data_IF_720336081326
#
_entry.id   IF_720336081326
#
_cell.length_a   1.000
_cell.length_b   1.000
_cell.length_c   1.000
_cell.angle_alpha   90.00
_cell.angle_beta   90.00
_cell.angle_gamma   90.00
#
_symmetry.space_group_name_H-M   'P 1'
#
loop_
_entity.id
_entity.type
_entity.pdbx_description
1 polymer ?
#
# COMPACT_ATOMS: atom_id res chain seq x y z
N UNK A 1 -6.34 -3.42 -23.97
CA UNK A 1 -7.36 -3.49 -23.35
C UNK A 1 -8.24 -2.33 -22.81
N UNK A 2 -7.08 -1.35 -22.42
CA UNK A 2 -7.24 -0.12 -21.14
C UNK A 2 -8.19 1.03 -22.23
N UNK A 3 -7.24 0.90 -23.41
CA UNK A 3 -8.23 1.79 -25.19
C UNK A 3 -9.54 1.74 -24.90
N UNK A 4 -10.31 0.62 -24.15
CA UNK A 4 -11.43 0.23 -24.14
C UNK A 4 -12.16 1.18 -22.94
N UNK A 5 -11.37 1.87 -21.17
CA UNK A 5 -11.86 2.60 -20.20
C UNK A 5 -12.59 3.80 -20.89
N UNK A 6 -12.39 4.33 -22.29
CA UNK A 6 -13.22 5.75 -22.71
C UNK A 6 -12.40 6.82 -22.01
N UNK A 7 -12.62 8.09 -22.68
CA UNK A 7 -11.83 9.43 -22.11
C UNK A 7 -12.13 9.75 -21.11
N UNK A 8 -13.41 9.65 -20.64
CA UNK A 8 -13.71 10.09 -19.46
C UNK A 8 -13.24 9.23 -17.95
N UNK A 9 -12.53 8.25 -18.51
CA UNK A 9 -11.75 7.32 -17.19
C UNK A 9 -10.52 8.35 -16.64
N UNK A 10 -10.90 8.34 -15.28
CA UNK A 10 -9.71 8.98 -14.40
C UNK A 10 -9.74 9.95 -14.77
N UNK A 11 -10.44 11.13 -15.88
CA UNK A 11 -10.10 12.02 -15.83
C UNK A 11 -9.23 13.22 -15.63
N UNK A 12 -9.60 13.25 -13.66
CA UNK A 12 -8.97 14.22 -13.19
C UNK A 12 -7.56 13.97 -13.39
N UNK A 13 -7.18 12.81 -12.99
CA UNK A 13 -5.39 12.24 -12.75
C UNK A 13 -5.41 12.48 -13.96
N UNK A 14 -5.47 12.51 -15.35
CA UNK A 14 -4.98 12.38 -16.81
C UNK A 14 -4.56 13.75 -17.28
N UNK A 15 -5.52 14.89 -16.25
CA UNK A 15 -5.36 16.03 -16.35
C UNK A 15 -4.34 16.74 -15.66
N UNK A 16 -3.69 16.12 -14.57
CA UNK A 16 -2.90 16.21 -13.19
C UNK A 16 -1.62 15.95 -14.37
N UNK A 17 -1.25 14.91 -14.86
CA UNK A 17 -0.13 14.01 -15.59
C UNK A 17 -0.61 15.06 -16.96
N UNK A 18 -1.17 15.11 -18.01
CA UNK A 18 -1.01 15.70 -18.87
C UNK A 18 -0.57 17.15 -18.80
N UNK A 19 -0.97 17.94 -17.32
CA UNK A 19 0.10 19.29 -17.21
C UNK A 19 1.01 19.22 -16.95
N UNK A 20 1.70 18.17 -16.11
CA UNK A 20 3.05 17.87 -15.78
C UNK A 20 4.06 17.49 -17.39
N UNK A 21 3.41 16.88 -17.78
CA UNK A 21 4.40 16.42 -19.39
C UNK A 21 3.96 17.49 -20.58
N UNK A 22 3.42 18.43 -20.67
CA UNK A 22 3.35 19.19 -21.39
C UNK A 22 4.06 20.40 -20.89
N UNK A 23 4.36 20.49 -19.41
CA UNK A 23 5.12 21.33 -19.10
C UNK A 23 6.86 20.74 -19.17
N UNK A 24 6.80 20.03 -19.13
CA UNK A 24 8.27 18.78 -19.34
C UNK A 24 9.01 18.66 -18.43
N UNK A 25 8.15 18.30 -17.19
CA UNK A 25 8.56 18.29 -15.83
C UNK A 25 8.76 16.60 -15.38
N UNK A 26 9.53 16.00 -14.98
CA UNK A 26 9.57 14.72 -14.58
C UNK A 26 9.27 14.64 -13.82
N UNK A 27 8.64 13.67 -12.85
CA UNK A 27 8.09 13.45 -11.52
C UNK A 27 7.88 11.98 -11.46
N UNK A 28 7.53 11.65 -9.81
CA UNK A 28 7.37 10.60 -9.26
C UNK A 28 5.77 10.26 -8.98
N UNK A 29 5.07 9.55 -9.59
CA UNK A 29 3.74 8.99 -8.87
C UNK A 29 4.03 8.37 -7.97
N UNK A 30 3.22 8.53 -7.10
CA UNK A 30 3.26 8.31 -5.66
C UNK A 30 1.76 7.29 -5.67
N UNK A 31 2.02 6.23 -5.28
CA UNK A 31 0.89 5.46 -5.00
C UNK A 31 0.51 4.35 -3.95
N UNK A 32 -0.72 4.07 -2.77
CA UNK A 32 -0.58 3.18 -2.25
C UNK A 32 -0.17 1.70 -2.98
N UNK A 33 -0.06 0.38 -2.16
CA UNK A 33 0.24 -0.84 -3.29
C UNK A 33 -0.98 -1.50 -3.57
N UNK A 34 -1.27 -1.91 -4.65
CA UNK A 34 -2.66 -2.59 -5.13
C UNK A 34 -3.82 -1.59 -5.62
N UNK A 35 -3.55 0.13 -5.44
CA UNK A 35 -4.67 0.85 -5.93
C UNK A 35 -5.29 0.78 -7.24
N UNK A 36 -4.38 0.46 -7.43
CA UNK A 36 -4.14 0.27 -9.42
C UNK A 36 -3.81 1.56 -10.19
N UNK A 37 -2.83 1.77 -9.85
CA UNK A 37 -1.75 2.97 -10.48
C UNK A 37 -1.33 1.98 -11.93
N UNK A 38 -0.80 0.99 -11.90
CA UNK A 38 -0.17 0.51 -13.38
C UNK A 38 -1.67 0.73 -14.42
N UNK A 39 -2.58 0.42 -13.88
CA UNK A 39 -4.01 0.34 -14.82
C UNK A 39 -4.03 1.92 -15.80
N UNK A 40 -4.18 2.73 -14.65
CA UNK A 40 -4.17 4.18 -15.39
C UNK A 40 -2.73 4.60 -16.05
N UNK A 41 -1.77 4.27 -15.69
CA UNK A 41 -0.28 4.52 -16.62
C UNK A 41 -0.27 3.74 -17.90
N UNK A 42 -0.86 2.51 -18.18
CA UNK A 42 -1.10 2.07 -19.29
C UNK A 42 -2.21 2.41 -19.89
N UNK A 43 -3.49 2.72 -19.34
CA UNK A 43 -4.15 3.73 -19.95
C UNK A 43 -3.41 5.36 -20.75
N UNK A 44 -2.91 5.91 -19.65
CA UNK A 44 -1.98 6.56 -20.04
C UNK A 44 -1.40 6.69 -21.39
N UNK A 45 -0.50 5.19 -21.53
CA UNK A 45 0.45 5.37 -22.49
C UNK A 45 -0.53 4.76 -23.77
N UNK A 46 -1.96 4.72 -23.77
CA UNK A 46 -2.58 4.35 -24.97
C UNK A 46 -2.91 5.99 -25.67
N UNK A 47 -2.76 7.00 -24.69
CA UNK A 47 -3.19 8.45 -25.29
C UNK A 47 -2.15 8.97 -26.78
N UNK A 48 -2.92 9.93 -27.65
CA UNK A 48 -2.02 9.78 -28.50
C UNK A 48 -1.52 11.09 -28.92
N UNK A 49 -1.55 12.29 -27.57
CA UNK A 49 -0.75 13.62 -27.80
C UNK A 49 0.63 13.40 -26.89
N UNK A 50 1.14 12.46 -26.80
CA UNK A 50 2.75 12.10 -27.01
C UNK A 50 2.89 10.70 -27.33
N UNK A 51 3.94 10.55 -27.55
CA UNK A 51 4.61 9.21 -28.00
C UNK A 51 5.28 8.89 -26.20
N UNK A 52 4.42 7.32 -26.20
CA UNK A 52 4.64 6.84 -24.42
C UNK A 52 5.33 5.61 -24.88
N UNK A 53 6.47 5.20 -23.69
CA UNK A 53 7.54 4.32 -23.51
C UNK A 53 7.07 3.58 -22.45
N UNK A 54 6.37 2.65 -22.09
CA UNK A 54 5.91 1.94 -20.88
C UNK A 54 7.03 1.12 -20.66
N UNK A 55 7.58 1.02 -19.16
CA UNK A 55 8.81 0.37 -18.58
C UNK A 55 8.42 -0.47 -17.77
N UNK A 56 8.38 -1.84 -18.00
CA UNK A 56 7.58 -2.14 -16.69
C UNK A 56 8.09 -3.02 -16.09
N UNK A 57 8.85 -2.95 -14.66
CA UNK A 57 9.88 -3.25 -14.13
C UNK A 57 9.65 -5.06 -13.54
N UNK A 58 8.39 -4.94 -13.30
CA UNK A 58 7.76 -6.47 -13.11
C UNK A 58 8.18 -7.49 -14.00
N UNK A 59 8.56 -7.01 -15.15
CA UNK A 59 8.97 -8.30 -16.39
C UNK A 59 10.59 -8.21 -16.62
N UNK A 60 11.13 -7.91 -15.67
CA UNK A 60 12.65 -7.92 -15.25
C UNK A 60 12.78 -9.88 -14.93
N UNK A 61 13.79 -10.24 -15.45
CA UNK A 61 14.24 -11.58 -14.71
C UNK A 61 14.84 -11.40 -13.37
N UNK A 62 15.66 -10.27 -13.70
CA UNK A 62 16.36 -10.42 -12.33
C UNK A 62 16.32 -8.08 -11.73
N UNK A 63 16.10 -8.06 -10.41
CA UNK A 63 16.43 -6.50 -10.29
C UNK A 63 17.35 -6.27 -10.12
N UNK A 64 17.86 -5.67 -11.25
CA UNK A 64 19.48 -5.43 -11.14
C UNK A 64 19.70 -4.57 -12.67
N UNK A 65 20.91 -3.25 -12.19
CA UNK A 65 20.64 -2.53 -13.52
C UNK A 65 21.03 -2.85 -14.55
N UNK A 66 21.46 -4.08 -14.66
CA UNK A 66 22.10 -4.71 -16.35
C UNK A 66 20.76 -4.94 -17.58
N UNK A 67 20.03 -5.85 -16.77
CA UNK A 67 18.66 -6.29 -16.94
C UNK A 67 17.41 -4.93 -17.03
N UNK A 68 17.64 -3.69 -16.47
CA UNK A 68 17.04 -2.66 -16.28
C UNK A 68 17.96 -2.25 -18.19
N UNK A 69 19.04 -1.70 -18.03
CA UNK A 69 18.82 -1.19 -19.39
C UNK A 69 18.58 -1.36 -20.72
N UNK A 70 19.01 -2.99 -20.49
CA UNK A 70 18.67 -3.76 -21.95
C UNK A 70 17.06 -4.08 -22.03
N UNK A 71 15.98 -3.90 -20.90
CA UNK A 71 14.57 -3.93 -21.13
C UNK A 71 14.43 -2.75 -21.47
N UNK A 72 15.17 -1.58 -21.04
CA UNK A 72 14.85 -0.17 -21.47
C UNK A 72 14.99 -0.03 -23.09
N UNK A 73 16.50 -0.31 -23.04
CA UNK A 73 16.74 -0.33 -24.48
C UNK A 73 15.43 -1.12 -25.55
N UNK A 74 15.08 -1.87 -25.20
CA UNK A 74 14.16 -2.94 -26.07
C UNK A 74 12.98 -2.60 -25.99
N UNK A 75 12.48 -1.94 -25.23
CA UNK A 75 11.02 -1.34 -25.11
C UNK A 75 10.78 0.01 -25.65
N UNK A 76 11.88 0.88 -25.62
CA UNK A 76 12.45 1.53 -27.39
C UNK A 76 12.54 1.40 -28.35
N UNK A 77 12.32 -0.34 -28.85
CA UNK A 77 12.35 -0.47 -30.19
C UNK A 77 13.62 -1.28 -30.31
N UNK A 78 14.50 -0.84 -29.87
CA UNK A 78 16.24 -1.47 -29.72
C UNK A 78 16.42 -3.02 -29.55
N UNK A 79 17.42 -3.48 -29.77
CA UNK A 79 17.80 -4.60 -29.99
C UNK A 79 19.10 -4.64 -29.12
N UNK A 80 18.94 -5.07 -27.54
CA UNK A 80 20.56 -5.12 -26.70
C UNK A 80 21.67 -6.31 -27.38
N UNK A 81 22.61 -5.92 -28.11
CA UNK A 81 23.97 -6.61 -28.87
C UNK A 81 24.90 -5.99 -27.69
N UNK A 82 24.96 -5.22 -27.17
CA UNK A 82 26.25 -4.87 -26.17
C UNK A 82 26.20 -5.73 -24.90
N UNK A 83 27.37 -5.95 -24.60
CA UNK A 83 27.69 -6.41 -23.25
C UNK A 83 27.89 -5.78 -22.04
N UNK A 84 28.13 -4.39 -21.92
CA UNK A 84 28.23 -3.71 -20.84
C UNK A 84 27.12 -2.42 -20.76
N UNK A 85 26.76 -2.24 -19.44
CA UNK A 85 25.38 -1.54 -19.39
C UNK A 85 25.38 0.29 -19.99
N UNK A 86 26.99 1.06 -19.84
CA UNK A 86 27.82 2.45 -20.51
C UNK A 86 26.97 1.83 -22.31
N UNK A 87 27.76 0.48 -22.61
CA UNK A 87 27.23 0.91 -24.12
C UNK A 87 25.56 0.31 -24.62
N UNK A 88 25.01 -0.12 -23.76
CA UNK A 88 23.55 -0.26 -23.75
C UNK A 88 22.89 0.88 -23.46
N UNK A 89 23.20 1.74 -22.77
CA UNK A 89 23.19 3.11 -22.19
C UNK A 89 23.09 4.25 -23.31
N UNK A 90 24.69 4.14 -24.17
CA UNK A 90 24.66 4.95 -25.17
C UNK A 90 23.65 4.65 -26.64
N UNK A 91 23.61 3.36 -26.67
CA UNK A 91 22.48 2.60 -27.68
C UNK A 91 21.37 3.76 -27.26
N UNK A 92 20.73 3.23 -25.92
CA UNK A 92 19.44 4.07 -25.71
C UNK A 92 19.36 5.53 -25.86
N UNK A 93 20.11 6.06 -25.30
CA UNK A 93 20.37 7.29 -26.04
C UNK A 93 20.44 7.91 -27.29
N UNK A 94 21.19 7.09 -28.17
CA UNK A 94 21.15 7.52 -29.59
C UNK A 94 19.57 7.18 -30.08
N UNK A 95 19.30 6.37 -29.50
CA UNK A 95 17.93 5.80 -30.73
C UNK A 95 16.99 6.96 -29.56
N UNK A 96 16.59 7.26 -28.62
CA UNK A 96 15.75 8.32 -28.23
C UNK A 96 15.80 9.62 -28.52
N UNK A 97 17.03 9.91 -29.02
CA UNK A 97 17.65 11.36 -29.88
C UNK A 97 17.05 10.83 -31.57
N UNK A 98 16.80 10.12 -31.75
CA UNK A 98 15.81 9.44 -33.40
C UNK A 98 14.66 9.94 -32.91
N UNK A 99 14.06 9.19 -31.59
CA UNK A 99 12.85 9.23 -31.24
C UNK A 99 11.79 10.64 -31.21
N UNK A 100 12.98 11.41 -30.60
CA UNK A 100 12.60 12.83 -30.33
C UNK A 100 13.06 14.04 -31.39
N UNK A 101 13.28 13.62 -32.84
CA UNK A 101 13.38 14.31 -33.84
C UNK A 101 12.22 14.08 -34.93
N UNK A 102 11.34 13.16 -34.49
CA UNK A 102 10.04 12.31 -35.34
C UNK A 102 9.24 12.60 -34.32
N UNK A 103 9.06 12.72 -33.06
CA UNK A 103 7.47 13.04 -32.07
C UNK A 103 7.97 14.58 -31.31
N UNK A 104 6.88 15.38 -31.26
CA UNK A 104 6.99 16.55 -30.82
C UNK A 104 7.11 16.54 -28.95
N UNK A 105 6.76 15.38 -28.24
CA UNK A 105 6.80 15.34 -27.11
C UNK A 105 7.09 12.98 -27.06
N UNK A 106 7.76 12.71 -25.77
CA UNK A 106 8.35 11.13 -25.64
C UNK A 106 8.36 11.15 -24.23
N UNK A 107 7.37 10.21 -23.35
CA UNK A 107 7.68 9.87 -22.37
C UNK A 107 7.76 8.22 -22.44
N UNK A 108 8.59 8.30 -20.77
CA UNK A 108 9.05 7.39 -20.98
C UNK A 108 8.54 7.13 -18.96
N UNK A 109 7.74 6.19 -18.76
CA UNK A 109 6.70 5.84 -17.77
C UNK A 109 7.67 4.77 -17.29
N UNK A 110 8.21 4.51 -16.29
CA UNK A 110 9.10 2.92 -15.49
C UNK A 110 7.98 2.90 -14.42
N UNK A 111 7.49 1.72 -14.82
CA UNK A 111 6.62 1.04 -13.65
C UNK A 111 7.11 0.20 -12.09
N UNK A 112 7.19 0.51 -11.15
CA UNK A 112 7.65 0.33 -9.78
C UNK A 112 8.93 0.38 -9.71
N UNK A 113 9.46 1.67 -10.08
CA UNK A 113 10.69 2.30 -9.89
C UNK A 113 11.57 1.72 -8.65
N UNK A 114 10.38 2.06 -7.75
CA UNK A 114 11.18 1.43 -6.06
C UNK A 114 11.99 -0.22 -6.14
N UNK A 115 11.34 -1.01 -6.82
CA UNK A 115 11.67 -2.62 -7.24
C UNK A 115 13.14 -2.13 -7.12
N UNK A 116 13.98 -1.51 -8.04
CA UNK A 116 15.67 -1.43 -8.22
C UNK A 116 16.56 -0.53 -6.99
N UNK A 117 15.23 -0.33 -5.60
CA UNK A 117 16.20 0.33 -4.61
C UNK A 117 17.64 0.00 -4.77
N UNK A 118 17.74 -0.94 -4.58
CA UNK A 118 19.35 -1.55 -4.31
C UNK A 118 20.52 -0.97 -5.28
N UNK A 119 20.27 -1.00 -6.63
CA UNK A 119 21.10 -0.45 -7.43
C UNK A 119 20.73 0.76 -7.70
N UNK A 120 20.27 1.71 -6.76
CA UNK A 120 19.57 3.45 -6.53
C UNK A 120 21.06 3.67 -6.24
N UNK A 121 22.74 4.35 -7.40
CA UNK A 121 23.23 5.15 -7.39
C UNK A 121 23.24 6.02 -7.63
N UNK A 122 23.96 7.31 -7.21
CA UNK A 122 23.88 8.40 -7.62
C UNK A 122 24.35 9.38 -9.45
N UNK A 123 25.21 7.07 -9.56
CA UNK A 123 25.29 7.57 -11.46
C UNK A 123 24.13 6.95 -12.00
N UNK A 124 23.47 5.84 -11.63
CA UNK A 124 22.39 5.62 -11.99
C UNK A 124 21.17 6.35 -12.28
N UNK A 125 20.82 7.69 -11.19
CA UNK A 125 19.94 8.23 -11.55
C UNK A 125 20.76 9.38 -12.03
N UNK A 126 21.79 9.89 -12.16
CA UNK A 126 22.22 10.96 -13.03
C UNK A 126 22.14 10.35 -14.46
N UNK A 127 22.31 8.56 -15.00
CA UNK A 127 22.36 8.45 -16.37
C UNK A 127 20.80 8.43 -16.90
N UNK A 128 19.59 8.71 -15.89
CA UNK A 128 18.25 8.57 -16.31
C UNK A 128 18.11 10.18 -16.04
N UNK A 129 18.40 10.87 -15.71
CA UNK A 129 18.27 12.53 -15.81
C UNK A 129 19.02 12.82 -17.06
N UNK A 130 19.80 12.69 -17.20
CA UNK A 130 20.68 12.88 -18.63
C UNK A 130 20.00 12.43 -20.12
N UNK A 131 18.23 11.59 -19.94
CA UNK A 131 18.26 11.26 -20.83
C UNK A 131 17.04 13.18 -21.19
N UNK A 132 16.55 13.40 -20.01
CA UNK A 132 16.10 14.27 -20.72
C UNK A 132 16.69 16.07 -20.96
N UNK A 133 18.18 15.59 -21.08
CA UNK A 133 19.08 16.47 -21.82
C UNK A 133 19.44 16.50 -23.18
N UNK A 134 18.88 15.57 -23.38
CA UNK A 134 19.11 14.95 -24.98
C UNK A 134 18.23 16.17 -26.14
N UNK A 135 16.98 16.43 -25.85
CA UNK A 135 16.14 17.61 -26.46
C UNK A 135 15.03 17.50 -24.99
N UNK A 136 15.56 19.12 -24.37
CA UNK A 136 15.22 19.80 -23.04
C UNK A 136 13.58 19.81 -23.00
N UNK A 137 13.07 19.83 -22.45
CA UNK A 137 11.26 19.60 -22.48
C UNK A 137 10.35 18.92 -23.27
N UNK A 138 11.33 17.96 -23.90
CA UNK A 138 10.10 17.10 -25.13
C UNK A 138 10.79 15.75 -24.52
N UNK A 139 11.59 15.16 -23.65
CA UNK A 139 11.50 13.99 -22.65
C UNK A 139 11.19 14.25 -21.21
N UNK A 140 10.20 13.22 -21.19
CA UNK A 140 9.62 13.46 -19.47
C UNK A 140 9.51 12.23 -19.51
N UNK A 141 10.54 11.95 -18.03
CA UNK A 141 10.03 10.68 -17.44
C UNK A 141 9.19 10.57 -16.17
N UNK A 142 8.30 9.49 -16.32
CA UNK A 142 7.81 9.17 -15.34
C UNK A 142 8.15 8.12 -14.21
N UNK A 143 8.89 8.23 -13.25
CA UNK A 143 9.20 7.07 -12.05
C UNK A 143 7.35 6.74 -11.32
N UNK A 144 7.27 5.64 -11.25
CA UNK A 144 6.51 5.07 -10.24
C UNK A 144 6.75 4.56 -9.24
N UNK A 145 7.19 4.99 -7.60
CA UNK A 145 7.01 4.47 -6.77
C UNK A 145 5.76 4.58 -5.15
N UNK A 146 5.91 3.75 -4.33
CA UNK A 146 4.90 3.54 -3.57
C UNK A 146 5.42 4.83 -2.27
N UNK A 147 6.76 4.84 -2.26
CA UNK A 147 7.61 6.32 -1.31
C UNK A 147 7.85 7.39 -1.84
N UNK A 148 8.61 8.19 -1.41
CA UNK A 148 9.44 9.17 -2.42
C UNK A 148 10.94 8.77 -2.28
N UNK A 149 11.32 8.87 -3.58
CA UNK A 149 12.49 8.40 -3.92
C UNK A 149 13.72 8.67 -2.60
N UNK A 150 13.66 9.36 -1.97
CA UNK A 150 14.69 9.56 -1.38
C UNK A 150 14.43 9.07 0.28
N UNK A 151 13.69 8.65 0.61
CA UNK A 151 13.09 7.46 1.46
C UNK A 151 13.80 6.66 1.19
N UNK A 152 13.57 5.95 -0.04
CA UNK A 152 13.70 4.45 -1.00
C UNK A 152 15.29 4.82 -0.94
N UNK A 153 16.11 5.13 -1.37
CA UNK A 153 17.26 5.02 -1.24
C UNK A 153 17.93 6.65 -1.29
N UNK A 154 17.68 7.22 0.03
CA UNK A 154 18.85 8.69 0.53
C UNK A 154 20.06 8.48 -0.35
N UNK A 155 21.01 7.77 -0.39
CA UNK A 155 22.54 8.15 -0.66
C UNK A 155 22.85 8.25 -2.05
N UNK A 156 21.49 7.64 -2.75
CA UNK A 156 21.67 8.08 -4.20
C UNK A 156 20.99 9.17 -4.93
N UNK A 157 20.50 9.75 -4.01
CA UNK A 157 19.83 10.97 -4.17
C UNK A 157 20.83 12.35 -3.45
N UNK A 158 21.70 12.31 -3.77
CA UNK A 158 22.22 13.60 -2.82
C UNK A 158 22.69 14.75 -4.32
N UNK A 159 23.10 16.39 -3.78
CA UNK A 159 23.18 16.95 -4.97
C UNK A 159 22.61 17.53 -6.16
N UNK A 160 23.11 17.27 -7.58
CA UNK A 160 22.42 17.94 -8.44
C UNK A 160 21.22 17.23 -8.95
N UNK A 161 20.40 16.13 -8.47
CA UNK A 161 20.00 15.20 -9.26
C UNK A 161 18.59 15.44 -7.97
N UNK A 162 18.66 15.89 -7.13
CA UNK A 162 17.47 15.75 -5.87
C UNK A 162 16.08 16.66 -6.79
N UNK A 163 16.25 18.03 -7.15
CA UNK A 163 15.51 18.94 -7.74
C UNK A 163 14.67 18.06 -9.09
N UNK A 164 15.36 16.97 -9.44
CA UNK A 164 14.75 15.79 -10.38
C UNK A 164 14.14 15.37 -10.58
N UNK A 165 14.15 14.81 -9.00
CA UNK A 165 13.47 13.51 -8.51
C UNK A 165 12.34 14.54 -7.52
N UNK A 166 12.66 15.64 -6.63
CA UNK A 166 11.46 16.35 -5.96
C UNK A 166 10.11 16.57 -6.56
N UNK A 167 9.99 16.18 -7.54
CA UNK A 167 8.30 16.39 -8.10
C UNK A 167 7.31 15.70 -7.90
N UNK A 168 6.58 15.31 -7.01
CA UNK A 168 5.65 14.18 -6.48
C UNK A 168 3.74 14.83 -7.33
N UNK A 169 3.74 13.70 -7.98
CA UNK A 169 2.34 13.88 -8.04
C UNK A 169 1.40 12.06 -7.33
N UNK A 170 0.38 12.35 -6.49
CA UNK A 170 0.27 11.25 -5.56
C UNK A 170 -1.30 10.83 -6.32
N UNK A 171 -1.20 9.50 -6.88
CA UNK A 171 -2.39 8.26 -7.16
C UNK A 171 -3.01 8.27 -6.14
N UNK A 172 -4.23 8.78 -5.98
CA UNK A 172 -5.48 8.38 -4.80
C UNK A 172 -5.99 7.47 -5.11
N UNK A 173 -6.86 6.57 -4.62
CA UNK A 173 -8.20 5.46 -4.61
C UNK A 173 -8.70 6.37 -5.91
N UNK A 174 -9.57 5.15 -6.95
CA UNK A 174 -10.67 5.62 -8.56
C UNK A 174 -11.94 6.32 -7.62
N UNK A 175 -12.19 7.18 -8.57
CA UNK A 175 -13.73 7.20 -7.95
C UNK A 175 -14.54 5.65 -8.73
N UNK A 176 -15.90 6.02 -7.57
CA UNK A 176 -16.70 4.89 -7.92
C UNK A 176 -16.98 4.58 -9.48
N UNK A 177 -16.89 5.45 -10.53
CA UNK A 177 -17.54 5.95 -11.51
C UNK A 177 -16.26 5.28 -12.59
N UNK A 178 -15.31 5.37 -12.14
CA UNK A 178 -13.98 4.81 -12.65
C UNK A 178 -13.76 2.98 -11.91
N UNK A 179 -13.58 2.56 -11.15
CA UNK A 179 -13.41 1.61 -10.60
C UNK A 179 -14.85 0.46 -11.47
N UNK A 180 -16.37 1.16 -11.37
CA UNK A 180 -16.84 0.62 -12.24
C UNK A 180 -16.93 0.12 -14.10
N UNK A 181 -15.66 1.34 -14.72
CA UNK A 181 -15.25 1.37 -16.07
C UNK A 181 -14.51 -0.18 -15.90
N UNK A 182 -13.41 0.51 -14.86
CA UNK A 182 -12.39 -1.19 -14.68
C UNK A 182 -12.74 -2.71 -14.57
N UNK A 183 -14.00 -2.66 -13.80
CA UNK A 183 -14.97 -3.95 -13.89
C UNK A 183 -15.57 -4.27 -15.52
N UNK A 184 -15.56 -3.59 -16.09
CA UNK A 184 -16.25 -3.94 -17.10
C UNK A 184 -15.40 -4.75 -17.79
N UNK A 185 -14.20 -4.19 -17.90
CA UNK A 185 -12.69 -5.00 -18.88
C UNK A 185 -12.43 -6.20 -18.11
N UNK A 186 -12.66 -6.79 -16.84
CA UNK A 186 -12.26 -7.62 -16.44
C UNK A 186 -12.90 -8.77 -16.46
N UNK A 187 -12.60 -10.44 -16.47
CA UNK A 187 -13.67 -11.59 -16.60
C UNK A 187 -14.73 -11.11 -15.41
N UNK A 188 -15.79 -11.78 -15.88
CA UNK A 188 -16.90 -11.56 -14.75
C UNK A 188 -16.95 -12.01 -13.42
N UNK A 189 -16.84 -11.53 -12.21
CA UNK A 189 -16.42 -11.79 -10.60
C UNK A 189 -17.47 -13.16 -10.51
N UNK A 190 -16.95 -13.95 -9.46
CA UNK A 190 -17.51 -14.76 -8.82
C UNK A 190 -19.24 -14.73 -8.20
N UNK A 191 -19.41 -12.98 -8.19
CA UNK A 191 -20.06 -12.59 -7.32
C UNK A 191 -21.13 -12.40 -8.21
N UNK A 192 -22.48 -12.92 -7.22
CA UNK A 192 -23.92 -12.82 -7.80
C UNK A 192 -24.86 -11.25 -7.10
N UNK A 193 -24.19 -10.46 -6.71
CA UNK A 193 -25.09 -9.54 -5.82
C UNK A 193 -24.54 -8.25 -6.29
N UNK A 194 -25.44 -7.21 -6.20
CA UNK A 194 -24.88 -5.60 -6.89
C UNK A 194 -23.65 -5.58 -5.80
N UNK A 195 -22.85 -5.25 -6.89
CA UNK A 195 -21.54 -4.85 -6.85
C UNK A 195 -21.03 -3.17 -6.21
N UNK A 196 -22.44 -2.68 -6.11
CA UNK A 196 -22.11 -1.03 -5.79
C UNK A 196 -21.53 -1.31 -4.16
N UNK A 197 -22.04 -1.98 -3.33
CA UNK A 197 -21.38 -2.06 -1.84
C UNK A 197 -20.32 -2.52 -1.70
N UNK A 198 -19.90 -3.35 -2.87
CA UNK A 198 -18.30 -3.93 -2.26
C UNK A 198 -17.72 -2.67 -2.57
N UNK A 199 -17.87 -1.52 -4.15
CA UNK A 199 -17.33 -0.37 -4.54
C UNK A 199 -17.26 0.36 -3.62
N UNK A 200 -18.16 0.53 -2.52
CA UNK A 200 -18.17 1.57 -1.68
C UNK A 200 -17.33 1.11 -0.20
N UNK A 201 -17.67 0.09 -0.67
CA UNK A 201 -16.65 -0.50 0.80
C UNK A 201 -14.80 -0.71 0.20
N UNK A 202 -14.48 -0.92 -0.92
CA UNK A 202 -13.27 -1.01 -0.96
C UNK A 202 -12.67 0.42 -0.95
N UNK A 203 -13.73 1.89 -1.20
CA UNK A 203 -13.33 3.13 -1.18
C UNK A 203 -11.87 3.61 -2.55
N UNK A 204 -12.36 2.99 -3.30
CA UNK A 204 -11.45 3.40 -4.88
C UNK A 204 -10.68 2.28 -4.73
N UNK A 205 -9.95 1.38 -4.00
CA UNK A 205 -9.06 0.75 -3.85
C UNK A 205 -9.16 -0.65 -5.28
N UNK A 206 -8.52 -0.52 -6.65
CA UNK A 206 -9.17 -1.72 -7.33
C UNK A 206 -8.70 -3.43 -6.50
N UNK A 207 -7.42 -3.31 -5.95
CA UNK A 207 -7.44 -5.02 -5.27
C UNK A 207 -7.86 -5.10 -4.40
N UNK A 208 -8.14 -4.51 -3.56
CA UNK A 208 -9.04 -4.70 -2.82
C UNK A 208 -10.74 -4.78 -3.23
N UNK A 209 -10.99 -3.88 -4.07
CA UNK A 209 -12.52 -4.68 -4.74
C UNK A 209 -12.47 -5.86 -5.19
N UNK A 210 -11.25 -6.48 -5.92
CA UNK A 210 -11.47 -7.61 -7.00
C UNK A 210 -11.31 -8.59 -5.65
N UNK A 211 -10.71 -8.45 -4.63
CA UNK A 211 -10.72 -9.38 -3.40
C UNK A 211 -12.03 -9.72 -2.89
N UNK A 212 -12.37 -8.15 -2.48
CA UNK A 212 -13.83 -8.19 -2.05
C UNK A 212 -15.35 -9.13 -2.82
N UNK A 213 -15.23 -8.88 -4.24
CA UNK A 213 -15.72 -9.68 -5.49
C UNK A 213 -15.65 -11.26 -5.04
N UNK A 214 -13.87 -12.01 -4.48
CA UNK A 214 -14.79 -13.11 -5.21
C UNK A 214 -14.18 -13.93 -3.50
N UNK A 215 -14.85 -12.66 -2.61
CA UNK A 215 -14.67 -13.31 -0.99
C UNK A 215 -15.88 -14.33 -0.98
N UNK A 216 -15.42 -15.47 -0.64
CA UNK A 216 -16.78 -16.23 0.18
C UNK A 216 -17.90 -16.03 1.58
N UNK A 217 -16.73 -15.12 2.16
CA UNK A 217 -17.55 -14.75 3.47
C UNK A 217 -17.97 -13.11 3.59
N UNK A 218 -19.13 -12.85 2.61
CA UNK A 218 -19.91 -11.91 2.14
C UNK A 218 -20.87 -11.38 3.64
N UNK A 219 -20.90 -12.04 4.65
CA UNK A 219 -21.93 -11.41 5.97
C UNK A 219 -20.58 -10.83 6.42
N UNK A 220 -19.47 -11.45 6.66
CA UNK A 220 -18.45 -11.16 7.32
C UNK A 220 -16.85 -10.86 6.74
N UNK A 221 -16.65 -9.90 5.64
CA UNK A 221 -15.64 -9.75 4.90
C UNK A 221 -14.31 -9.81 5.75
N UNK A 222 -14.09 -9.71 6.94
CA UNK A 222 -13.05 -9.21 7.56
C UNK A 222 -12.81 -10.98 8.34
N UNK A 223 -13.42 -11.61 8.03
CA UNK A 223 -13.15 -13.10 8.29
C UNK A 223 -12.60 -13.85 7.06
N UNK A 224 -12.44 -13.06 5.63
CA UNK A 224 -11.44 -14.16 4.46
C UNK A 224 -10.39 -13.08 4.97
N UNK A 225 -9.43 -14.41 4.37
CA UNK A 225 -8.30 -14.27 4.72
C UNK A 225 -7.32 -13.16 3.98
N UNK A 226 -8.29 -13.48 2.50
CA UNK A 226 -7.36 -12.51 1.45
C UNK A 226 -7.37 -11.14 1.81
N UNK A 227 -8.64 -10.32 2.50
CA UNK A 227 -9.00 -9.55 2.50
C UNK A 227 -8.03 -8.98 3.48
N UNK A 228 -8.35 -9.77 4.87
CA UNK A 228 -6.95 -9.52 6.26
C UNK A 228 -5.77 -9.31 5.59
N UNK A 229 -5.33 -10.23 4.63
CA UNK A 229 -4.01 -9.81 4.55
C UNK A 229 -3.78 -8.65 3.41
N UNK A 230 -4.80 -8.52 2.75
CA UNK A 230 -4.72 -6.76 1.83
C UNK A 230 -5.01 -5.70 3.07
N UNK A 231 -5.67 -5.86 3.86
CA UNK A 231 -5.22 -4.67 5.03
C UNK A 231 -4.56 -4.76 5.59
N UNK A 232 -3.65 -5.95 5.92
CA UNK A 232 -2.02 -6.08 6.78
C UNK A 232 -1.03 -5.42 5.54
N UNK A 233 -1.10 -5.69 4.56
CA UNK A 233 0.32 -5.31 3.67
C UNK A 233 -0.44 -3.62 3.63
N UNK A 234 -1.48 -3.19 3.40
CA UNK A 234 -1.70 -1.02 3.38
C UNK A 234 -1.02 -0.90 4.68
N UNK A 235 -1.21 -1.21 6.00
CA UNK A 235 -0.88 -1.35 7.42
C UNK A 235 0.47 -1.70 7.31
N UNK A 236 1.31 -2.42 7.08
CA UNK A 236 2.65 -2.77 7.17
C UNK A 236 3.29 -1.67 6.08
N UNK A 237 2.79 -1.53 5.05
CA UNK A 237 3.26 -0.53 3.98
C UNK A 237 3.88 0.93 4.80
N UNK A 238 2.98 1.22 5.69
CA UNK A 238 3.31 2.11 7.05
C UNK A 238 4.63 2.58 7.43
N UNK A 239 5.42 3.68 7.88
CA UNK A 239 6.13 3.72 8.98
C UNK A 239 5.61 3.84 10.32
N UNK A 240 6.21 3.88 11.56
CA UNK A 240 5.55 3.82 12.64
C UNK A 240 4.65 5.30 12.84
N UNK A 241 5.28 6.42 12.51
CA UNK A 241 4.35 7.48 12.76
C UNK A 241 3.30 7.20 11.99
N UNK A 242 3.51 6.91 10.44
CA UNK A 242 1.65 7.15 10.04
C UNK A 242 0.94 6.14 10.62
N UNK A 243 2.05 4.44 10.87
CA UNK A 243 0.94 3.49 11.79
C UNK A 243 -0.07 4.28 13.02
N UNK A 244 0.41 4.90 13.56
CA UNK A 244 0.31 5.54 14.91
C UNK A 244 -1.13 6.52 14.76
N UNK A 245 -0.76 7.51 13.09
CA UNK A 245 -2.13 8.01 12.80
C UNK A 245 -2.76 7.73 12.53
N UNK A 246 -2.84 6.67 11.55
CA UNK A 246 -4.25 5.76 11.01
C UNK A 246 -5.25 4.98 12.66
N UNK A 247 -4.10 4.44 13.17
CA UNK A 247 -5.24 3.78 14.81
C UNK A 247 -5.92 5.26 15.44
N UNK A 248 -5.03 6.64 15.35
CA UNK A 248 -6.03 7.31 15.92
C UNK A 248 -7.00 7.90 15.34
N UNK A 249 -6.75 7.92 14.07
CA UNK A 249 -8.16 8.33 13.43
C UNK A 249 -9.38 7.47 13.06
N UNK A 250 -8.18 5.53 13.22
CA UNK A 250 -9.94 4.64 13.25
C UNK A 250 -10.45 4.50 14.79
N UNK A 251 -9.55 5.07 15.74
CA UNK A 251 -10.40 5.37 16.96
C UNK A 251 -11.70 6.73 16.90
N UNK A 252 -11.44 7.52 15.67
CA UNK A 252 -12.36 8.44 15.87
C UNK A 252 -11.68 9.87 16.44
N UNK A 253 -10.18 9.54 16.96
CA UNK A 253 -8.97 10.49 17.64
C UNK A 253 -9.02 11.73 16.81
N UNK A 254 -8.40 13.24 16.74
CA UNK A 254 -7.88 13.86 16.40
C UNK A 254 -6.58 13.98 16.29
N UNK A 255 -5.74 14.10 15.08
CA UNK A 255 -4.39 14.23 14.97
C UNK A 255 -4.30 14.74 13.65
N UNK A 256 -2.92 15.08 13.84
CA UNK A 256 -2.22 15.47 12.40
C UNK A 256 -2.13 14.92 11.70
N UNK A 257 -2.26 15.34 10.40
CA UNK A 257 -2.40 14.61 9.26
C UNK A 257 -0.94 14.71 8.35
N UNK A 258 -0.22 13.58 8.17
CA UNK A 258 0.51 13.43 7.44
C UNK A 258 0.66 13.68 5.93
N UNK A 259 1.19 14.48 4.95
CA UNK A 259 1.15 14.89 3.95
C UNK A 259 1.31 13.86 2.76
N UNK A 260 2.03 12.72 3.39
CA UNK A 260 1.92 11.58 2.29
C UNK A 260 1.06 10.75 1.94
N UNK A 261 0.38 10.62 3.42
CA UNK A 261 -1.30 10.10 4.03
C UNK A 261 -2.32 10.26 2.82
N UNK A 262 -2.40 11.80 3.25
CA UNK A 262 -3.72 12.33 2.55
C UNK A 262 -3.67 12.44 0.80
N UNK A 263 -2.29 12.65 0.66
CA UNK A 263 -1.53 12.55 -0.85
C UNK A 263 -1.56 11.36 -1.39
N UNK A 264 -1.62 10.06 -0.94
CA UNK A 264 -2.14 8.98 -1.55
C UNK A 264 -3.19 8.76 -1.45
N UNK A 265 -4.04 9.05 -0.97
CA UNK A 265 -5.19 9.04 -0.15
C UNK A 265 -5.89 8.14 0.55
N UNK A 266 -5.08 7.67 1.08
CA UNK A 266 -5.14 6.62 2.65
C UNK A 266 -6.03 7.11 3.60
N UNK A 267 -5.87 8.75 3.68
CA UNK A 267 -6.85 9.45 4.46
C UNK A 267 -7.60 10.11 3.37
N UNK A 268 -8.73 10.58 3.42
CA UNK A 268 -9.99 11.47 3.29
C UNK A 268 -9.48 12.88 3.35
N UNK A 269 -10.02 14.16 3.01
CA UNK A 269 -10.37 15.35 3.24
C UNK A 269 -10.50 15.20 4.66
N UNK A 270 -11.43 14.34 4.69
CA UNK A 270 -12.49 14.28 5.88
C UNK A 270 -12.02 13.80 7.14
N UNK A 271 -10.67 13.34 6.88
CA UNK A 271 -10.03 12.91 8.02
C UNK A 271 -10.38 11.40 8.17
N UNK A 272 -10.97 10.86 7.86
CA UNK A 272 -11.36 9.60 7.65
C UNK A 272 -10.64 8.32 6.95
N UNK A 273 -10.45 7.15 7.11
CA UNK A 273 -9.75 6.33 6.34
C UNK A 273 -10.32 5.84 5.19
N UNK A 274 -9.39 5.88 3.91
CA UNK A 274 -10.25 5.48 2.21
C UNK A 274 -11.49 4.48 2.33
N UNK A 275 -11.36 3.43 3.83
CA UNK A 275 -12.61 2.20 3.24
C UNK A 275 -12.55 1.94 5.32
N UNK A 276 -13.88 1.75 5.32
CA UNK A 276 -14.45 1.38 6.36
C UNK A 276 -13.53 0.13 7.08
N UNK A 277 -13.35 -0.82 6.07
CA UNK A 277 -12.87 -1.94 5.95
C UNK A 277 -11.95 -1.71 6.87
N UNK A 278 -10.15 -1.16 6.81
CA UNK A 278 -9.22 -0.59 6.98
C UNK A 278 -9.34 -0.25 8.45
N UNK A 279 -10.43 0.84 8.76
CA UNK A 279 -10.80 1.05 10.01
C UNK A 279 -10.70 0.24 10.87
N UNK A 280 -11.80 -0.81 10.49
CA UNK A 280 -12.56 -2.06 11.03
C UNK A 280 -11.42 -3.04 11.96
N UNK A 281 -10.57 -3.38 10.39
CA UNK A 281 -9.30 -3.67 10.75
C UNK A 281 -8.12 -3.68 11.65
N UNK A 282 -7.70 -2.02 11.72
CA UNK A 282 -6.55 -1.94 12.48
C UNK A 282 -7.80 -1.77 14.01
N UNK A 283 -8.86 -1.44 14.57
CA UNK A 283 -9.42 -1.88 15.80
C UNK A 283 -9.39 -3.19 15.92
N UNK A 284 -9.46 -4.27 15.35
CA UNK A 284 -9.44 -5.47 15.77
C UNK A 284 -7.71 -5.83 16.04
N UNK A 285 -7.08 -4.85 15.29
CA UNK A 285 -5.43 -5.18 15.60
C UNK A 285 -4.38 -4.28 16.03
N UNK A 286 -5.51 -3.65 16.90
CA UNK A 286 -4.25 -2.94 17.64
C UNK A 286 -3.62 -3.42 19.01
N UNK A 287 -2.46 -3.31 19.13
CA UNK A 287 -2.08 -3.92 20.23
C UNK A 287 -2.69 -3.68 21.48
N UNK A 288 -2.89 -4.25 21.87
CA UNK A 288 -4.03 -4.19 23.44
C UNK A 288 -3.06 -3.70 24.54
N UNK A 289 -3.11 -2.01 24.47
CA UNK A 289 -2.06 -1.89 26.32
C UNK A 289 -3.56 -2.69 27.23
N UNK A 290 -3.57 -3.51 27.83
CA UNK A 290 -3.50 -4.62 28.94
C UNK A 290 -2.56 -3.79 29.69
N UNK A 291 -3.55 -3.00 31.10
CA UNK A 291 -2.29 -2.75 31.79
C UNK A 291 -1.53 -4.77 32.55
N UNK A 292 -0.30 -4.04 33.19
CA UNK A 292 0.72 -5.44 33.20
C UNK A 292 -0.08 -6.63 33.51
N UNK A 293 -0.77 -6.57 34.70
CA UNK A 293 -1.18 -7.78 35.34
C UNK A 293 -2.59 -8.34 34.13
N UNK A 294 -3.45 -7.84 34.08
CA UNK A 294 -4.28 -8.01 32.68
C UNK A 294 -3.43 -8.78 31.54
N UNK A 295 -2.64 -8.13 31.10
CA UNK A 295 -1.52 -8.54 30.38
C UNK A 295 -0.83 -9.93 30.67
N UNK A 296 -0.78 -10.31 31.56
CA UNK A 296 -0.46 -11.29 32.06
C UNK A 296 -1.28 -12.92 31.90
N UNK A 297 -2.06 -12.06 32.70
CA UNK A 297 -3.57 -13.18 33.07
C UNK A 297 -4.00 -13.23 31.42
N UNK A 298 -4.13 -12.50 30.61
CA UNK A 298 -4.79 -12.85 29.34
C UNK A 298 -3.81 -13.65 28.58
N UNK A 299 -2.57 -13.34 28.49
CA UNK A 299 -1.75 -14.36 27.67
C UNK A 299 -1.63 -15.60 28.49
N UNK A 300 -2.04 -15.50 30.18
CA UNK A 300 -1.71 -17.03 30.94
C UNK A 300 -2.71 -18.06 30.21
N UNK A 301 -3.91 -17.49 29.38
CA UNK A 301 -5.63 -17.79 29.17
C UNK A 301 -5.30 -18.34 27.81
N UNK A 302 -4.84 -17.52 27.70
CA UNK A 302 -4.82 -17.44 25.72
C UNK A 302 -4.18 -18.56 25.91
N UNK A 303 -2.63 -18.68 26.39
CA UNK A 303 -1.76 -19.82 25.89
C UNK A 303 -2.61 -21.35 26.35
N UNK A 304 -3.60 -21.12 27.66
CA UNK A 304 -4.46 -22.45 27.66
C UNK A 304 -5.98 -22.34 27.26
N UNK A 305 -5.98 -21.89 25.88
CA UNK A 305 -7.41 -21.50 25.38
C UNK A 305 -8.23 -23.03 25.32
N UNK A 306 -9.26 -23.25 25.59
CA UNK A 306 -10.29 -24.45 25.82
C UNK A 306 -10.07 -24.86 27.09
N UNK A 307 -8.85 -24.58 27.58
CA UNK A 307 -8.35 -25.28 29.12
C UNK A 307 -8.98 -24.69 29.90
N UNK A 308 -9.35 -25.12 31.14
CA UNK A 308 -9.54 -24.18 32.64
C UNK A 308 -7.97 -24.21 33.44
N UNK A 309 -7.94 -23.00 33.28
CA UNK A 309 -6.57 -22.35 34.29
C UNK A 309 -6.84 -22.31 35.47
N UNK A 310 -6.62 -22.94 36.80
CA UNK A 310 -6.64 -23.20 38.25
C UNK A 310 -6.44 -21.52 38.64
N UNK A 311 -6.94 -21.50 39.63
CA UNK A 311 -6.70 -20.10 40.60
C UNK A 311 -5.08 -20.27 41.05
N UNK A 312 -4.71 -21.03 41.14
CA UNK A 312 -3.34 -21.41 41.95
C UNK A 312 -2.49 -20.76 40.45
N UNK A 313 -2.65 -21.39 39.84
CA UNK A 313 -1.80 -21.02 38.33
C UNK A 313 -1.97 -19.85 37.91
N UNK A 314 -3.05 -18.95 37.88
CA UNK A 314 -3.49 -17.46 37.99
C UNK A 314 -2.55 -16.81 38.98
N UNK A 315 -2.48 -17.00 40.44
CA UNK A 315 -1.96 -16.44 41.75
C UNK A 315 0.01 -16.07 41.07
N UNK A 316 -0.10 -17.48 40.93
CA UNK A 316 1.81 -17.47 40.90
C UNK A 316 2.02 -16.72 39.30
N UNK A 317 0.83 -17.11 38.23
CA UNK A 317 1.72 -16.03 37.32
C UNK A 317 1.52 -14.78 37.37
N UNK A 318 0.39 -14.11 38.01
CA UNK A 318 0.27 -12.56 37.86
C UNK A 318 0.64 -12.04 39.12
N UNK A 319 0.85 -13.06 40.20
CA UNK A 319 1.53 -11.94 41.22
C UNK A 319 2.48 -13.08 41.88
N UNK A 320 3.44 -13.12 41.31
CA UNK A 320 4.96 -13.87 41.26
C UNK A 320 5.26 -13.99 42.16
N UNK A 321 5.59 -12.56 43.24
CA UNK A 321 6.59 -12.66 44.46
C UNK A 321 5.17 -12.19 45.48
N UNK A 322 4.24 -12.07 45.10
CA UNK A 322 3.27 -11.67 46.06
C UNK A 322 1.96 -12.08 46.14
N UNK A 323 1.80 -13.82 46.15
CA UNK A 323 0.86 -14.83 45.63
C UNK A 323 0.24 -15.07 47.21
N UNK A 324 0.67 -14.96 48.19
CA UNK A 324 0.55 -15.45 49.38
C UNK A 324 -0.44 -14.23 49.90
N UNK A 325 -0.33 -12.77 49.61
CA UNK A 325 -1.04 -11.58 49.71
C UNK A 325 -2.29 -11.75 49.32
N UNK A 326 -2.16 -11.94 47.52
CA UNK A 326 -3.21 -11.90 46.59
C UNK A 326 -4.17 -12.13 47.30
N UNK A 327 -5.59 -11.44 47.48
CA UNK A 327 -7.18 -12.03 47.26
C UNK A 327 -7.51 -12.84 46.57
N UNK A 328 -8.74 -13.40 46.63
CA UNK A 328 -9.83 -14.13 45.50
C UNK A 328 -10.37 -12.48 45.25
N UNK A 329 -10.78 -11.50 45.62
CA UNK A 329 -11.45 -10.22 45.67
C UNK A 329 -10.57 -9.73 44.42
N UNK A 330 -9.24 -9.89 44.57
CA UNK A 330 -8.47 -8.91 43.10
C UNK A 330 -8.55 -9.57 42.41
N UNK A 331 -8.24 -11.03 42.32
CA UNK A 331 -8.66 -11.85 40.87
C UNK A 331 -10.20 -12.23 40.63
N UNK A 332 -11.07 -11.61 41.03
CA UNK A 332 -12.26 -11.31 40.75
C UNK A 332 -12.28 -9.99 40.01
N UNK A 333 -11.54 -9.28 40.52
CA UNK A 333 -12.13 -7.65 40.25
C UNK A 333 -11.21 -7.81 38.54
N UNK A 334 -9.71 -8.57 38.46
CA UNK A 334 -9.09 -8.77 37.63
C UNK A 334 -9.27 -8.99 36.39
N UNK A 335 -10.29 -10.13 36.62
CA UNK A 335 -11.17 -11.23 35.64
C UNK A 335 -11.86 -10.00 34.92
N UNK A 336 -12.93 -9.31 35.91
CA UNK A 336 -13.93 -8.50 35.81
C UNK A 336 -13.73 -7.49 34.89
N UNK A 337 -12.13 -7.07 34.92
CA UNK A 337 -11.86 -5.81 33.97
C UNK A 337 -11.52 -6.33 32.81
N UNK A 338 -10.90 -7.44 32.48
CA UNK A 338 -10.74 -7.95 31.54
C UNK A 338 -11.69 -8.59 30.82
N UNK A 339 -13.25 -9.12 31.41
CA UNK A 339 -14.03 -9.56 30.39
C UNK A 339 -14.92 -8.14 29.72
N UNK A 340 -14.48 -7.19 30.66
CA UNK A 340 -15.73 -5.94 30.34
C UNK A 340 -14.24 -5.23 29.43
N UNK A 341 -13.38 -5.24 28.86
CA UNK A 341 -12.25 -4.81 28.18
C UNK A 341 -12.69 -4.53 26.55
N UNK A 342 -12.71 -3.39 25.96
CA UNK A 342 -13.20 -3.54 24.86
C UNK A 342 -12.47 -4.40 23.44
N UNK A 343 -11.31 -4.88 24.39
CA UNK A 343 -10.77 -6.17 22.98
C UNK A 343 -10.97 -7.20 23.28
N UNK A 344 -11.45 -7.83 24.47
CA UNK A 344 -11.49 -8.83 24.64
C UNK A 344 -12.96 -9.12 23.99
N UNK A 345 -14.08 -8.25 23.90
CA UNK A 345 -15.23 -7.91 23.94
C UNK A 345 -15.02 -8.24 22.03
N UNK A 346 -14.57 -7.32 21.42
CA UNK A 346 -14.28 -7.02 20.28
C UNK A 346 -13.81 -8.20 19.40
N UNK A 347 -12.71 -8.96 19.92
CA UNK A 347 -12.30 -10.37 19.67
C UNK A 347 -12.70 -11.48 19.26
N UNK A 348 -14.27 -11.58 20.13
CA UNK A 348 -15.06 -12.84 20.31
C UNK A 348 -14.80 -13.77 21.79
N UNK A 349 -13.54 -13.16 22.26
CA UNK A 349 -13.21 -14.11 23.52
C UNK A 349 -13.92 -14.07 24.47
N UNK A 350 -14.28 -15.16 24.78
CA UNK A 350 -15.33 -14.67 26.21
C UNK A 350 -14.73 -15.94 27.35
N UNK A 351 -14.48 -15.28 28.81
CA UNK A 351 -13.82 -16.25 29.69
C UNK A 351 -14.97 -16.39 30.59
N UNK A 352 -15.43 -18.12 30.84
CA UNK A 352 -15.75 -18.78 31.43
C UNK A 352 -15.23 -18.88 32.85
N UNK A 353 -16.38 -18.68 34.00
CA UNK A 353 -15.91 -19.10 35.54
C UNK A 353 -16.16 -20.43 36.08
N UNK A 354 -15.11 -21.71 36.20
CA UNK A 354 -15.65 -22.78 36.92
C UNK A 354 -15.73 -22.57 38.31
N UNK A 355 -16.84 -22.86 38.90
CA UNK A 355 -16.87 -22.45 40.66
C UNK A 355 -15.82 -22.96 41.28
N UNK A 356 -14.92 -21.86 41.87
CA UNK A 356 -13.96 -22.87 42.63
C UNK A 356 -12.97 -23.62 42.34
N UNK A 357 -13.08 -23.65 41.02
CA UNK A 357 -11.79 -24.15 40.08
C UNK A 357 -10.53 -23.43 39.19
N UNK A 358 -11.31 -22.49 38.94
CA UNK A 358 -10.80 -21.41 37.84
C UNK A 358 -11.51 -20.49 36.59
N UNK A 359 -10.66 -20.61 35.50
CA UNK A 359 -10.82 -19.46 34.30
C UNK A 359 -10.51 -20.37 33.03
N UNK A 360 -11.88 -20.77 32.16
CA UNK A 360 -11.37 -20.80 30.79
C UNK A 360 -11.67 -19.81 29.71
N UNK A 361 -10.55 -19.64 28.89
CA UNK A 361 -10.61 -18.77 27.85
C UNK A 361 -10.98 -19.40 26.72
N UNK A 362 -12.74 -19.22 25.87
CA UNK A 362 -12.66 -19.51 24.50
C UNK A 362 -13.24 -18.03 23.68
N UNK A 363 -13.07 -18.87 22.44
CA UNK A 363 -13.03 -17.35 21.25
C UNK A 363 -14.58 -17.88 20.29
N UNK A 364 -15.25 -17.09 20.68
CA UNK A 364 -16.53 -17.38 19.41
C UNK A 364 -16.43 -17.37 18.15
#
# INVERSE_FOLDING_TARGET
MEAKLGSNFAQDKLQEFKKLIEAGVSFVAMSIPGVGASYFLKYLACQDWAYFVHVDLYSLPTLNQHEFYRMFLRDLGGKPSSKTDEQVFLETKALLKKLADTYEKIVIIFSRFDQLKNDFDANFLSNLQSLTTIQPSKIVLIFTSIKPLHEVAPDAITGGNLTFYAKHLYFKPYSKNDLKKLLKLEPEPTFKGNPDKLIELAGGHNQLLHILLNSQKQQNLLLDRFVKMQLKELVDYLDYQQKKQIQKIALGKQTEIDEYLLGVGMITSNHQLFTPLLADYIKQNMPVKLPVKEKILFNLLRKNTGRTVSKDEIFQAVWEDDSENATNWALDALIYRLRKHPFIKSQGYIIESHKKVGYTLIQA
#
